data_IF_920674980743
#
_entry.id   IF_920674980743
#
_cell.length_a   1.000
_cell.length_b   1.000
_cell.length_c   1.000
_cell.angle_alpha   90.00
_cell.angle_beta   90.00
_cell.angle_gamma   90.00
#
_symmetry.space_group_name_H-M   'P 1'
#
loop_
_entity.id
_entity.type
_entity.pdbx_description
1 polymer ?
#
# COMPACT_ATOMS: atom_id res chain seq x y z
N UNK A 1 -14.51 36.72 -40.83
CA UNK A 1 -13.72 35.77 -41.97
C UNK A 1 -12.49 36.79 -41.73
N UNK A 2 -12.68 37.54 -41.37
CA UNK A 2 -10.68 38.88 -41.43
C UNK A 2 -10.52 38.17 -40.06
N UNK A 3 -11.29 38.13 -38.75
CA UNK A 3 -10.49 38.19 -37.55
C UNK A 3 -10.36 36.21 -37.38
N UNK A 4 -11.10 35.37 -38.14
CA UNK A 4 -10.52 34.27 -38.10
C UNK A 4 -9.33 34.42 -38.62
N UNK A 5 -8.73 34.60 -39.55
CA UNK A 5 -7.57 34.39 -40.15
C UNK A 5 -6.56 35.24 -39.35
N UNK A 6 -6.86 35.94 -38.94
CA UNK A 6 -6.09 37.13 -37.68
C UNK A 6 -5.93 35.37 -36.97
N UNK A 7 -6.98 34.78 -36.20
CA UNK A 7 -6.83 33.97 -35.11
C UNK A 7 -5.57 32.96 -35.39
N UNK A 8 -6.07 32.29 -36.88
CA UNK A 8 -5.04 31.25 -36.90
C UNK A 8 -3.99 31.73 -37.72
N UNK A 9 -3.34 32.67 -37.54
CA UNK A 9 -2.21 33.37 -37.54
C UNK A 9 -1.43 33.76 -36.30
N UNK A 10 -1.94 33.75 -35.44
CA UNK A 10 -1.63 34.39 -34.42
C UNK A 10 -1.42 32.77 -33.43
N UNK A 11 -2.11 31.33 -33.88
CA UNK A 11 -1.67 30.44 -33.23
C UNK A 11 -0.80 29.36 -34.31
N UNK A 12 -0.59 30.00 -35.66
CA UNK A 12 0.27 29.77 -36.74
C UNK A 12 1.76 28.78 -36.61
N UNK A 13 2.46 29.35 -35.72
CA UNK A 13 4.02 29.61 -34.95
C UNK A 13 3.67 28.92 -33.97
N UNK A 14 2.92 28.71 -33.15
CA UNK A 14 2.95 27.47 -31.60
C UNK A 14 3.00 25.85 -32.34
N UNK A 15 4.40 25.79 -32.57
CA UNK A 15 4.91 24.23 -32.77
C UNK A 15 4.85 23.61 -31.27
N UNK A 16 4.16 22.86 -31.58
CA UNK A 16 3.67 21.62 -30.27
C UNK A 16 4.90 21.28 -29.48
N UNK A 17 5.10 21.77 -28.32
CA UNK A 17 6.22 21.12 -27.38
C UNK A 17 6.23 19.93 -27.74
N UNK A 18 7.09 19.14 -28.41
CA UNK A 18 7.01 17.67 -27.73
C UNK A 18 8.06 17.45 -26.84
N UNK A 19 7.54 16.93 -25.33
CA UNK A 19 7.93 16.60 -24.62
C UNK A 19 8.47 14.90 -24.74
N UNK A 20 9.58 14.64 -24.45
CA UNK A 20 9.71 13.29 -24.32
C UNK A 20 10.12 12.69 -22.88
N UNK A 21 9.00 11.78 -22.35
CA UNK A 21 9.34 11.05 -21.16
C UNK A 21 9.48 9.83 -21.27
N UNK A 22 10.67 9.61 -20.73
CA UNK A 22 11.36 8.00 -20.48
C UNK A 22 10.47 7.25 -18.87
N UNK A 23 10.05 6.22 -19.05
CA UNK A 23 9.47 6.06 -17.70
C UNK A 23 10.00 4.53 -17.57
N UNK A 24 10.29 3.94 -16.51
CA UNK A 24 11.24 2.58 -16.16
C UNK A 24 9.95 1.87 -16.41
N UNK A 25 10.56 0.52 -17.13
CA UNK A 25 9.14 -0.30 -16.82
C UNK A 25 10.24 -1.93 -16.95
N UNK A 26 8.97 -2.78 -16.45
CA UNK A 26 9.97 -4.18 -16.37
C UNK A 26 8.63 -5.16 -17.00
N UNK A 27 9.51 -6.69 -16.55
CA UNK A 27 8.22 -7.36 -17.62
C UNK A 27 8.40 -8.51 -16.51
N UNK A 28 6.80 -9.17 -16.25
CA UNK A 28 6.89 -10.45 -15.49
C UNK A 28 6.30 -11.55 -16.55
N UNK A 29 6.83 -12.66 -16.43
CA UNK A 29 6.25 -13.73 -17.21
C UNK A 29 5.60 -14.74 -16.47
N UNK A 30 4.16 -15.54 -16.86
CA UNK A 30 3.70 -15.77 -16.48
C UNK A 30 2.83 -17.15 -17.42
N UNK A 31 3.03 -18.29 -17.28
CA UNK A 31 2.23 -19.17 -18.16
C UNK A 31 2.66 -18.95 -19.56
N UNK A 32 3.52 -18.37 -20.12
CA UNK A 32 3.66 -17.88 -21.79
C UNK A 32 3.18 -16.81 -21.65
N UNK A 33 2.53 -15.86 -21.04
CA UNK A 33 1.97 -14.51 -20.99
C UNK A 33 2.74 -13.58 -20.42
N UNK A 34 3.25 -11.93 -20.69
CA UNK A 34 3.99 -11.04 -20.33
C UNK A 34 2.86 -10.31 -20.24
N UNK A 35 3.51 -9.54 -18.74
CA UNK A 35 2.39 -8.73 -18.18
C UNK A 35 3.80 -7.57 -17.78
N UNK A 36 3.43 -6.08 -18.79
CA UNK A 36 4.05 -5.10 -18.35
C UNK A 36 3.91 -4.52 -17.36
N UNK A 37 4.77 -3.89 -15.96
CA UNK A 37 4.24 -2.64 -15.07
C UNK A 37 5.42 -1.96 -15.17
N UNK A 38 4.58 -0.75 -15.06
CA UNK A 38 5.39 0.82 -15.35
C UNK A 38 5.84 0.97 -14.28
N UNK A 39 7.18 1.29 -13.54
CA UNK A 39 7.51 1.60 -12.26
C UNK A 39 8.78 1.00 -12.62
N UNK A 40 9.41 1.44 -11.34
CA UNK A 40 11.01 0.58 -11.32
C UNK A 40 10.59 -0.65 -10.89
N UNK A 41 11.77 -1.92 -10.75
CA UNK A 41 11.92 -2.85 -10.46
C UNK A 41 11.97 -2.85 -8.72
N UNK A 42 11.31 -3.99 -8.15
CA UNK A 42 11.33 -3.79 -6.86
C UNK A 42 12.96 -4.40 -6.76
N UNK A 43 13.17 -3.89 -6.03
CA UNK A 43 15.13 -3.94 -5.34
C UNK A 43 15.29 -5.26 -5.15
N UNK A 44 14.31 -6.15 -4.60
CA UNK A 44 14.80 -8.02 -4.06
C UNK A 44 14.82 -8.53 -5.48
N UNK A 45 13.99 -8.38 -6.90
CA UNK A 45 14.27 -8.64 -8.28
C UNK A 45 15.44 -7.60 -9.07
N UNK A 46 15.23 -6.78 -8.66
CA UNK A 46 17.17 -5.85 -9.57
C UNK A 46 17.39 -6.77 -10.47
N UNK A 47 18.52 -7.60 -9.62
CA UNK A 47 19.43 -8.59 -10.07
C UNK A 47 19.10 -9.83 -11.07
N UNK A 48 17.76 -9.64 -11.73
CA UNK A 48 16.69 -10.77 -12.58
C UNK A 48 17.12 -10.23 -13.92
N UNK A 49 17.52 -10.14 -14.93
CA UNK A 49 17.60 -9.89 -16.26
C UNK A 49 15.73 -9.83 -16.61
N UNK A 50 15.08 -11.53 -16.33
CA UNK A 50 13.62 -11.59 -16.34
C UNK A 50 13.31 -11.85 -14.91
N UNK A 51 11.43 -11.57 -14.86
CA UNK A 51 11.18 -11.76 -13.81
C UNK A 51 10.30 -13.04 -13.98
N UNK A 52 10.91 -14.14 -13.76
CA UNK A 52 10.00 -15.30 -14.07
C UNK A 52 8.81 -15.07 -12.46
N UNK A 53 7.94 -16.44 -12.88
CA UNK A 53 6.80 -16.83 -11.66
C UNK A 53 7.24 -16.83 -10.80
N UNK A 54 8.12 -17.54 -10.67
CA UNK A 54 8.43 -18.13 -9.21
C UNK A 54 8.87 -17.31 -8.71
N UNK A 55 10.02 -16.29 -8.76
CA UNK A 55 10.63 -15.27 -8.22
C UNK A 55 9.35 -14.28 -8.18
N UNK A 56 8.87 -13.70 -8.49
CA UNK A 56 7.37 -12.85 -8.19
C UNK A 56 6.78 -13.49 -7.58
N UNK A 57 6.47 -14.67 -7.29
CA UNK A 57 5.75 -15.48 -6.26
C UNK A 57 6.12 -15.15 -4.99
N UNK A 58 7.88 -15.54 -5.25
CA UNK A 58 8.48 -15.19 -3.64
C UNK A 58 8.41 -13.58 -3.22
N UNK A 59 8.91 -12.72 -4.20
CA UNK A 59 8.43 -11.78 -3.62
C UNK A 59 7.44 -11.27 -3.07
N UNK A 60 6.22 -11.52 -3.57
CA UNK A 60 4.72 -11.62 -3.26
C UNK A 60 4.23 -12.22 -1.78
N UNK A 61 5.17 -13.59 -2.26
CA UNK A 61 4.74 -14.00 -0.52
C UNK A 61 5.96 -13.36 0.83
N UNK A 62 6.73 -12.74 0.58
CA UNK A 62 7.42 -11.80 1.17
C UNK A 62 6.64 -10.63 1.67
N UNK A 63 5.67 -10.39 0.52
CA UNK A 63 4.73 -9.14 0.85
C UNK A 63 3.86 -9.35 1.18
N UNK A 64 3.07 -10.95 1.07
CA UNK A 64 1.96 -10.93 1.76
C UNK A 64 2.27 -11.37 3.08
N UNK A 65 3.57 -11.97 3.66
CA UNK A 65 3.75 -12.20 4.84
C UNK A 65 4.31 -10.74 5.83
N UNK A 66 4.37 -9.90 5.20
CA UNK A 66 3.86 -8.07 5.70
C UNK A 66 3.08 -8.13 5.85
N UNK A 67 2.08 -8.60 4.55
CA UNK A 67 0.23 -7.74 4.86
C UNK A 67 -0.09 -8.65 6.07
N UNK A 68 0.45 -9.64 6.88
CA UNK A 68 0.15 -10.34 8.24
C UNK A 68 -0.09 -9.23 9.16
N UNK A 69 0.48 -8.47 9.25
CA UNK A 69 0.38 -7.18 10.51
C UNK A 69 0.91 -6.01 9.98
N UNK A 70 -0.55 -5.12 9.51
CA UNK A 70 -0.48 -3.84 8.74
C UNK A 70 0.11 -2.88 9.42
N UNK A 71 0.30 -3.14 10.67
CA UNK A 71 1.61 -1.96 11.30
C UNK A 71 3.31 -2.07 11.21
N UNK A 72 3.84 -3.72 10.60
CA UNK A 72 5.06 -3.95 10.15
C UNK A 72 4.82 -3.13 9.44
N UNK A 73 4.11 -2.66 8.19
CA UNK A 73 4.00 -2.99 6.73
C UNK A 73 4.10 -1.30 6.48
N UNK A 74 3.10 -1.02 7.67
CA UNK A 74 3.02 0.48 7.73
C UNK A 74 4.62 1.36 8.26
N UNK A 75 5.22 0.57 9.20
CA UNK A 75 6.90 0.87 9.40
C UNK A 75 7.81 0.83 8.63
N UNK A 76 7.34 -0.19 7.84
CA UNK A 76 8.27 -0.84 6.58
C UNK A 76 8.52 0.77 5.29
N UNK A 77 7.12 1.14 4.84
CA UNK A 77 6.64 1.67 4.17
C UNK A 77 7.56 2.98 4.73
N UNK A 78 7.62 3.56 5.96
CA UNK A 78 8.04 4.57 6.51
C UNK A 78 9.69 4.38 6.21
N UNK A 79 10.24 3.08 6.39
CA UNK A 79 11.47 3.32 6.07
C UNK A 79 11.83 3.29 5.59
N UNK A 80 11.33 2.77 3.96
CA UNK A 80 11.40 3.12 2.51
C UNK A 80 11.29 3.91 2.19
N UNK A 81 10.19 4.80 2.65
CA UNK A 81 10.26 6.72 2.45
C UNK A 81 11.59 7.13 2.85
N UNK A 82 11.89 7.69 4.02
CA UNK A 82 13.25 7.76 4.33
C UNK A 82 14.77 6.75 3.59
N UNK A 83 14.65 6.12 3.70
CA UNK A 83 15.98 5.54 2.96
C UNK A 83 15.62 6.26 1.42
N UNK A 84 14.87 6.04 0.44
CA UNK A 84 14.58 6.50 -0.97
C UNK A 84 14.65 7.58 -1.20
N UNK A 85 14.47 8.47 -0.21
CA UNK A 85 13.83 9.97 -0.11
C UNK A 85 12.85 10.59 -0.55
N UNK A 86 11.82 9.58 -0.11
CA UNK A 86 10.51 10.06 -1.77
C UNK A 86 9.75 10.42 -0.17
N UNK A 87 8.96 12.02 -0.96
CA UNK A 87 8.08 12.50 -0.30
C UNK A 87 6.32 12.02 -0.10
N UNK A 88 6.53 11.21 -1.53
CA UNK A 88 4.73 11.03 -1.68
C UNK A 88 4.89 9.64 -1.57
N UNK A 89 3.36 9.54 -1.23
CA UNK A 89 2.92 8.07 -1.66
C UNK A 89 2.74 7.65 -2.46
N UNK A 90 2.22 8.12 -3.31
CA UNK A 90 2.53 8.17 -5.07
C UNK A 90 3.48 7.44 -5.32
N UNK A 91 4.60 7.89 -4.91
CA UNK A 91 6.08 7.81 -5.43
C UNK A 91 6.11 6.24 -4.92
N UNK A 92 6.16 6.14 -3.49
CA UNK A 92 6.06 5.06 -2.95
C UNK A 92 5.14 3.86 -3.62
N UNK A 93 4.03 4.21 -3.59
CA UNK A 93 3.21 2.80 -5.06
C UNK A 93 3.93 2.63 -6.37
N UNK A 94 5.00 3.63 -6.87
CA UNK A 94 5.60 3.18 -8.27
C UNK A 94 6.68 2.39 -7.72
N UNK A 95 7.30 2.29 -6.56
CA UNK A 95 8.74 1.89 -5.83
C UNK A 95 8.03 0.30 -5.48
N UNK A 96 6.87 0.45 -4.49
CA UNK A 96 6.68 -0.96 -3.92
C UNK A 96 5.74 -1.78 -5.00
N UNK A 97 5.19 -1.05 -6.61
CA UNK A 97 4.23 -1.68 -7.58
C UNK A 97 3.09 -1.57 -6.35
N UNK A 98 2.71 -1.48 -5.99
CA UNK A 98 1.44 -1.68 -4.76
C UNK A 98 0.56 -0.16 -5.24
N UNK A 99 -0.74 -0.03 -5.11
CA UNK A 99 -1.84 0.92 -5.18
C UNK A 99 -1.39 1.70 -4.25
N UNK A 100 -1.34 3.39 -4.49
CA UNK A 100 -0.76 4.40 -3.52
C UNK A 100 -2.35 4.63 -2.40
N UNK A 101 -3.50 3.89 -3.04
CA UNK A 101 -4.69 4.55 -2.26
C UNK A 101 -4.86 2.77 -0.92
N UNK A 102 -4.20 2.14 -1.14
CA UNK A 102 -4.01 0.93 -0.30
C UNK A 102 -2.84 1.59 0.49
N UNK A 103 -1.65 1.89 0.02
CA UNK A 103 -0.80 2.63 0.83
C UNK A 103 -0.63 3.57 1.56
N UNK A 104 -1.69 4.00 1.57
CA UNK A 104 -1.97 5.53 1.98
C UNK A 104 -2.94 5.15 3.37
N UNK A 105 -3.61 3.81 3.28
CA UNK A 105 -4.55 2.95 4.28
C UNK A 105 -3.68 2.58 5.16
N UNK A 106 -2.44 1.91 4.71
CA UNK A 106 -1.92 1.42 5.65
C UNK A 106 -1.50 2.20 6.29
N UNK A 107 -0.34 3.20 6.13
CA UNK A 107 0.27 3.87 6.77
C UNK A 107 -0.65 4.86 7.91
N UNK A 108 -1.89 4.66 7.31
CA UNK A 108 -2.96 5.49 8.56
C UNK A 108 -3.29 4.86 9.96
N UNK A 109 -2.50 3.35 9.63
CA UNK A 109 -2.66 2.33 10.70
C UNK A 109 -1.91 2.93 12.45
N UNK A 110 -0.67 3.75 11.79
CA UNK A 110 -0.04 4.61 12.60
C UNK A 110 0.06 5.65 13.33
N UNK A 111 -1.81 6.09 12.82
CA UNK A 111 -2.11 6.73 14.08
C UNK A 111 -3.01 6.39 15.08
N UNK A 112 -3.00 4.91 15.25
CA UNK A 112 -3.56 4.17 16.23
C UNK A 112 -2.58 4.58 17.31
N UNK A 113 -3.31 4.69 18.49
CA UNK A 113 -2.93 5.36 20.03
C UNK A 113 -2.49 3.82 20.29
N UNK A 114 -1.25 4.23 20.97
CA UNK A 114 -0.17 3.50 20.99
C UNK A 114 -0.30 2.26 22.33
N UNK A 115 -1.28 2.31 23.10
CA UNK A 115 -1.79 1.22 23.73
C UNK A 115 -2.53 0.09 22.71
N UNK A 116 -3.15 0.71 22.03
CA UNK A 116 -3.74 -0.50 20.47
C UNK A 116 -2.65 -0.95 19.81
N UNK A 117 -1.71 -0.01 19.68
CA UNK A 117 -0.21 -0.76 18.72
C UNK A 117 0.38 -1.81 19.59
N UNK A 118 0.63 -1.24 20.56
CA UNK A 118 1.26 -2.20 21.94
C UNK A 118 0.88 -3.83 22.21
N UNK A 119 -0.86 -3.93 22.12
CA UNK A 119 -1.39 -4.65 22.50
C UNK A 119 -1.09 -5.64 20.94
N UNK A 120 -1.21 -4.74 19.61
CA UNK A 120 -1.07 -5.69 18.38
C UNK A 120 0.24 -6.45 18.41
N UNK A 121 0.95 -5.61 18.54
CA UNK A 121 2.68 -5.92 18.51
C UNK A 121 3.09 -7.04 19.35
N UNK A 122 2.26 -7.05 20.73
CA UNK A 122 2.40 -8.20 21.59
C UNK A 122 1.93 -9.33 21.03
N UNK A 123 0.72 -9.18 20.21
CA UNK A 123 0.02 -10.52 19.75
C UNK A 123 0.50 -10.94 18.31
N UNK A 124 1.48 -10.30 17.59
CA UNK A 124 1.78 -10.72 16.58
C UNK A 124 1.76 -11.99 15.98
N UNK A 125 1.98 -12.83 16.74
CA UNK A 125 2.04 -14.40 16.69
C UNK A 125 0.82 -14.65 16.84
N UNK A 126 -0.32 -14.37 17.35
CA UNK A 126 -1.38 -14.79 17.11
C UNK A 126 -2.17 -14.75 16.26
N UNK A 127 -2.45 -15.81 15.28
CA UNK A 127 -2.95 -15.65 14.17
C UNK A 127 -4.42 -14.85 14.01
N UNK A 128 -5.43 -15.93 15.16
CA UNK A 128 -6.42 -15.39 15.40
C UNK A 128 -7.26 -14.04 15.52
N UNK A 129 -6.20 -13.13 16.46
CA UNK A 129 -5.99 -12.10 16.78
C UNK A 129 -5.51 -11.21 15.68
N UNK A 130 -4.84 -11.74 14.64
CA UNK A 130 -4.68 -10.79 13.29
C UNK A 130 -5.83 -10.90 11.95
N UNK A 131 -6.22 -12.12 11.70
CA UNK A 131 -7.17 -12.44 11.41
C UNK A 131 -8.66 -11.38 11.69
N UNK A 132 -9.04 -11.02 12.95
CA UNK A 132 -10.07 -10.63 13.50
C UNK A 132 -9.37 -8.91 12.87
N UNK A 133 -8.55 -8.37 13.71
CA UNK A 133 -7.76 -7.17 13.45
C UNK A 133 -7.83 -6.61 11.96
N UNK A 134 -8.32 -7.46 11.01
CA UNK A 134 -8.32 -7.04 9.55
C UNK A 134 -7.93 -5.45 9.48
N UNK A 135 -7.22 -5.01 8.36
CA UNK A 135 -6.69 -3.82 7.75
C UNK A 135 -8.24 -2.33 8.00
N UNK A 136 -9.52 -2.96 7.45
CA UNK A 136 -10.84 -2.45 8.15
C UNK A 136 -11.16 -1.80 9.21
N UNK A 137 -11.04 -3.15 10.23
CA UNK A 137 -11.34 -2.99 11.33
C UNK A 137 -10.89 -1.72 12.18
N UNK A 138 -9.10 -2.04 11.95
CA UNK A 138 -7.91 -0.99 12.30
C UNK A 138 -8.10 0.40 11.39
N UNK A 139 -8.85 0.43 10.44
CA UNK A 139 -9.09 2.07 9.76
C UNK A 139 -10.50 2.61 10.43
N UNK A 140 -11.25 1.48 11.14
CA UNK A 140 -12.42 2.02 11.91
C UNK A 140 -12.33 2.65 13.17
N UNK A 141 -10.86 1.92 13.87
CA UNK A 141 -10.44 2.59 14.90
C UNK A 141 -9.88 4.04 14.59
N UNK A 142 -9.11 3.84 13.56
CA UNK A 142 -8.22 5.60 13.51
C UNK A 142 -9.34 6.26 12.90
N UNK A 143 -10.82 6.12 12.56
CA UNK A 143 -11.34 7.13 11.90
C UNK A 143 -12.33 7.65 13.46
N UNK A 144 -11.69 7.37 14.75
CA UNK A 144 -12.30 7.65 15.78
C UNK A 144 -11.44 9.40 16.19
N UNK A 145 -10.23 9.26 15.68
CA UNK A 145 -9.42 10.32 15.60
C UNK A 145 -8.75 10.11 17.05
N UNK A 146 -9.70 11.00 18.16
CA UNK A 146 -8.91 10.90 19.39
C UNK A 146 -9.01 9.64 20.44
N UNK A 147 -7.91 9.70 20.91
CA UNK A 147 -7.16 8.52 21.76
C UNK A 147 -8.41 7.68 22.85
N UNK A 148 -9.00 8.83 23.37
CA UNK A 148 -10.29 7.80 24.75
C UNK A 148 -11.16 6.92 23.30
N UNK A 149 -11.63 7.25 22.30
CA UNK A 149 -12.56 7.09 21.31
C UNK A 149 -12.25 6.06 20.83
N UNK A 150 -10.73 5.76 20.46
CA UNK A 150 -10.09 4.98 19.74
C UNK A 150 -9.87 4.19 20.57
N UNK A 151 -9.74 4.03 22.23
CA UNK A 151 -9.87 2.84 23.56
C UNK A 151 -11.26 2.27 23.36
N UNK A 152 -12.30 3.26 23.25
CA UNK A 152 -13.47 2.99 23.49
C UNK A 152 -13.91 1.82 22.28
N UNK A 153 -13.84 2.19 20.91
CA UNK A 153 -13.90 1.23 20.07
C UNK A 153 -13.22 0.09 19.79
N UNK A 154 -11.71 0.18 20.47
CA UNK A 154 -11.09 -0.80 20.48
C UNK A 154 -11.67 -2.12 21.74
N UNK A 155 -12.17 -1.52 22.57
CA UNK A 155 -12.91 -2.21 23.77
C UNK A 155 -13.98 -2.62 23.10
N UNK A 156 -15.02 -2.10 22.50
CA UNK A 156 -15.97 -2.99 22.03
C UNK A 156 -15.78 -4.04 20.97
N UNK A 157 -14.52 -4.20 20.31
CA UNK A 157 -14.05 -5.22 19.06
C UNK A 157 -13.43 -6.05 20.11
N UNK A 158 -12.74 -5.79 21.10
CA UNK A 158 -12.43 -7.09 22.26
C UNK A 158 -13.21 -7.71 22.65
N UNK A 159 -14.35 -7.31 22.51
CA UNK A 159 -15.65 -8.15 23.32
C UNK A 159 -16.24 -8.86 22.00
N UNK A 160 -16.54 -8.34 21.35
CA UNK A 160 -17.19 -9.03 19.83
C UNK A 160 -15.91 -10.25 19.90
N UNK A 161 -14.30 -9.84 20.11
CA UNK A 161 -13.61 -11.24 19.50
C UNK A 161 -13.98 -12.51 20.55
N UNK A 162 -14.18 -11.72 22.28
CA UNK A 162 -14.35 -12.51 22.52
C UNK A 162 -15.86 -13.80 23.04
N UNK A 163 -16.58 -13.05 22.68
CA UNK A 163 -17.98 -13.17 22.19
C UNK A 163 -18.15 -14.62 20.51
N UNK A 164 -16.98 -14.05 20.02
CA UNK A 164 -16.98 -14.88 18.72
C UNK A 164 -15.89 -16.26 19.48
N UNK A 165 -14.95 -15.61 20.10
CA UNK A 165 -13.97 -16.81 20.55
C UNK A 165 -14.55 -18.15 21.10
N UNK A 166 -15.79 -17.82 22.01
CA UNK A 166 -16.52 -18.28 23.29
C UNK A 166 -17.12 -19.67 22.55
N UNK A 167 -18.18 -18.76 21.60
CA UNK A 167 -19.21 -18.83 20.40
C UNK A 167 -18.69 -20.62 19.88
N UNK A 168 -17.53 -20.70 19.66
CA UNK A 168 -16.85 -21.61 18.74
C UNK A 168 -16.60 -22.52 19.46
N UNK A 169 -16.36 -23.01 20.74
CA UNK A 169 -16.17 -23.67 21.83
C UNK A 169 -17.83 -24.10 22.39
N UNK A 170 -18.79 -23.94 21.66
CA UNK A 170 -20.22 -24.62 21.77
C UNK A 170 -21.20 -24.98 20.66
N UNK A 171 -20.24 -25.42 19.50
CA UNK A 171 -20.34 -26.24 18.64
C UNK A 171 -19.69 -27.57 18.42
#
# INVERSE_FOLDING_TARGET
>A
MADFIRYLQKYADIQPRTYWYETPFYRIFRNARQRFCLGNRPEDLEHLVTIEKRSWEKHLTHLNRLEHFPLDKAEYYIRLKESRGVNSVRELGKLTGEDWSYIAKILRTLELSEPIKDFLRSNKNNPTILQFFHLRKLLDIVRQGEERLQLGRFGELMQEFEESSLGVLTE
#
